data_IF_815414223459
#
_entry.id   IF_815414223459
#
_cell.length_a   1.000
_cell.length_b   1.000
_cell.length_c   1.000
_cell.angle_alpha   90.00
_cell.angle_beta   90.00
_cell.angle_gamma   90.00
#
_symmetry.space_group_name_H-M   'P 1'
#
loop_
_entity.id
_entity.type
_entity.pdbx_description
1 polymer ?
#
# COMPACT_ATOMS: atom_id res chain seq x y z
N UNK A 1 0.12 14.88 7.90
CA UNK A 1 -0.12 15.07 6.44
C UNK A 1 -1.34 14.45 6.29
N UNK A 2 -1.96 15.24 5.48
CA UNK A 2 -3.47 14.62 4.62
C UNK A 2 -3.10 13.40 4.16
N UNK A 3 -4.01 12.27 4.28
CA UNK A 3 -4.48 11.24 3.29
C UNK A 3 -3.96 11.68 1.75
N UNK A 4 -3.64 11.06 0.87
CA UNK A 4 -3.63 11.35 -0.47
C UNK A 4 -3.58 9.71 -1.15
N UNK A 5 -3.75 9.42 -2.39
CA UNK A 5 -3.47 8.20 -3.51
C UNK A 5 -2.15 8.51 -3.60
N UNK A 6 -1.72 6.98 -3.35
CA UNK A 6 -0.84 6.37 -3.33
C UNK A 6 -0.46 5.44 -4.72
N UNK A 7 0.23 6.03 -5.50
CA UNK A 7 0.72 4.92 -6.88
C UNK A 7 1.02 3.58 -6.17
N UNK A 8 0.45 2.18 -6.86
CA UNK A 8 1.05 1.17 -6.48
C UNK A 8 2.02 0.68 -7.73
N UNK A 9 3.18 0.50 -7.75
CA UNK A 9 4.07 0.02 -8.47
C UNK A 9 4.22 -1.34 -8.91
N UNK A 10 3.16 -2.34 -8.11
CA UNK A 10 3.48 -3.61 -8.06
C UNK A 10 3.33 -4.92 -9.66
N UNK A 11 2.57 -4.18 -10.67
CA UNK A 11 2.66 -4.68 -11.82
C UNK A 11 3.92 -3.92 -12.80
N UNK A 12 4.77 -2.71 -12.02
CA UNK A 12 5.48 -2.69 -13.09
C UNK A 12 6.98 -3.22 -13.34
N UNK A 13 7.61 -3.29 -14.59
CA UNK A 13 9.04 -3.82 -15.07
C UNK A 13 8.28 -5.46 -15.50
N UNK A 14 7.01 -5.59 -15.32
CA UNK A 14 6.20 -7.34 -15.84
C UNK A 14 5.52 -7.20 -16.49
N UNK A 15 4.23 -7.09 -16.27
CA UNK A 15 2.79 -6.96 -16.74
C UNK A 15 2.50 -5.45 -17.44
N UNK A 16 3.22 -4.17 -16.89
CA UNK A 16 3.47 -2.81 -17.26
C UNK A 16 5.11 -3.05 -17.95
N UNK A 17 5.37 -3.01 -19.14
CA UNK A 17 6.92 -2.67 -19.32
C UNK A 17 7.61 -1.71 -18.83
N UNK A 18 8.54 -1.45 -18.92
CA UNK A 18 9.59 -0.20 -18.33
C UNK A 18 9.16 1.23 -19.31
N UNK A 19 9.05 1.17 -20.78
CA UNK A 19 8.59 2.82 -21.21
C UNK A 19 6.76 2.95 -20.77
N UNK A 20 6.28 2.02 -20.65
CA UNK A 20 4.77 2.38 -20.16
C UNK A 20 4.75 2.70 -18.42
N UNK A 21 5.61 2.63 -17.79
CA UNK A 21 6.09 2.38 -16.57
C UNK A 21 5.64 3.85 -16.26
N UNK A 22 6.99 4.22 -16.86
CA UNK A 22 7.69 5.65 -17.19
C UNK A 22 6.86 6.92 -17.46
N UNK A 23 5.64 6.14 -18.50
CA UNK A 23 4.87 7.40 -18.96
C UNK A 23 3.57 7.19 -17.54
N UNK A 24 3.40 6.35 -16.96
CA UNK A 24 2.55 6.38 -15.99
C UNK A 24 2.91 6.91 -14.70
N UNK A 25 4.46 7.00 -14.09
CA UNK A 25 5.42 7.44 -13.48
C UNK A 25 4.86 9.18 -13.59
N UNK A 26 5.39 9.98 -15.20
CA UNK A 26 5.42 11.12 -15.38
C UNK A 26 3.75 11.60 -15.07
N UNK A 27 3.09 10.83 -15.90
CA UNK A 27 1.83 11.53 -15.54
C UNK A 27 1.32 11.80 -14.33
N UNK A 28 1.55 10.01 -13.58
CA UNK A 28 0.94 10.73 -11.62
C UNK A 28 1.58 12.13 -10.84
N UNK A 29 2.85 12.21 -11.74
CA UNK A 29 3.78 13.47 -11.27
C UNK A 29 3.35 14.20 -11.22
N UNK A 30 2.99 14.34 -12.65
CA UNK A 30 2.47 15.75 -13.17
C UNK A 30 0.88 16.23 -13.12
N UNK A 31 0.16 15.05 -12.26
CA UNK A 31 -1.03 15.43 -11.90
C UNK A 31 -1.13 16.13 -10.98
N UNK A 32 0.04 15.99 -10.10
CA UNK A 32 0.51 16.25 -8.59
C UNK A 32 0.56 15.28 -7.66
N UNK A 33 0.46 13.78 -8.23
CA UNK A 33 0.90 12.64 -7.08
C UNK A 33 2.12 12.53 -6.61
N UNK A 34 2.44 12.11 -6.03
CA UNK A 34 4.29 12.31 -4.59
C UNK A 34 4.06 10.76 -4.33
N UNK A 35 3.46 10.19 -3.41
CA UNK A 35 3.92 8.54 -3.10
C UNK A 35 3.77 7.66 -4.39
N UNK A 36 4.48 6.71 -4.68
CA UNK A 36 4.63 5.44 -4.83
C UNK A 36 5.16 4.55 -3.89
N UNK A 37 4.40 3.56 -4.23
CA UNK A 37 4.44 1.92 -3.30
C UNK A 37 4.93 1.20 -4.10
N UNK A 38 6.19 0.95 -3.40
CA UNK A 38 7.05 -0.65 -4.44
C UNK A 38 7.11 -1.92 -3.43
N UNK A 39 7.80 -2.80 -3.70
CA UNK A 39 8.12 -3.57 -2.82
C UNK A 39 9.81 -4.44 -3.31
N UNK A 40 10.52 -5.14 -2.48
CA UNK A 40 11.24 -5.61 -3.17
C UNK A 40 11.02 -7.09 -3.49
N UNK A 41 10.09 -7.48 -3.35
CA UNK A 41 9.18 -8.96 -4.14
C UNK A 41 8.56 -8.74 -5.12
N UNK A 42 7.90 -7.11 -5.49
CA UNK A 42 6.91 -7.40 -6.39
C UNK A 42 6.99 -8.37 -7.64
N UNK A 43 6.35 -8.56 -8.19
CA UNK A 43 6.41 -9.34 -9.07
C UNK A 43 7.22 -11.09 -9.56
N UNK A 44 7.63 -11.47 -8.36
CA UNK A 44 8.53 -12.65 -8.36
C UNK A 44 7.67 -13.71 -9.06
N UNK A 45 6.27 -13.83 -8.60
CA UNK A 45 5.30 -15.18 -9.27
C UNK A 45 4.67 -14.55 -10.64
N UNK A 46 5.82 -13.81 -11.41
CA UNK A 46 5.56 -13.95 -12.55
C UNK A 46 6.37 -13.70 -13.50
N UNK A 47 7.68 -13.03 -12.81
CA UNK A 47 9.03 -13.16 -13.49
C UNK A 47 9.43 -14.45 -13.53
N UNK A 48 10.76 -14.73 -14.80
CA UNK A 48 10.85 -16.18 -14.93
C UNK A 48 12.09 -16.33 -14.25
N UNK A 49 12.61 -15.08 -13.26
CA UNK A 49 13.24 -15.51 -12.76
C UNK A 49 13.23 -16.26 -11.13
N UNK A 50 11.87 -15.85 -11.27
CA UNK A 50 11.19 -16.53 -9.66
C UNK A 50 11.75 -15.72 -8.59
N UNK A 51 12.04 -14.53 -9.05
CA UNK A 51 12.36 -13.16 -7.71
C UNK A 51 11.83 -11.79 -8.22
N UNK A 52 12.06 -11.39 -7.19
CA UNK A 52 11.71 -9.61 -7.08
C UNK A 52 12.62 -8.48 -7.89
N UNK A 53 12.40 -7.71 -7.57
CA UNK A 53 13.07 -6.33 -7.80
C UNK A 53 12.89 -5.69 -9.00
N UNK A 54 11.67 -6.15 -10.19
CA UNK A 54 11.96 -5.62 -11.20
C UNK A 54 10.84 -4.47 -10.94
N UNK A 55 9.97 -4.18 -10.09
CA UNK A 55 9.19 -2.32 -9.92
C UNK A 55 10.49 -1.28 -9.30
N UNK A 56 11.70 -2.28 -8.40
CA UNK A 56 12.29 -1.13 -7.79
C UNK A 56 13.42 -0.53 -8.95
N UNK A 57 13.79 -1.45 -9.74
CA UNK A 57 14.61 -1.30 -10.71
C UNK A 57 14.04 -0.19 -12.11
N UNK A 58 12.56 -0.38 -12.29
CA UNK A 58 12.06 0.60 -13.01
C UNK A 58 11.87 1.86 -12.63
N UNK A 59 11.31 1.92 -11.44
CA UNK A 59 11.38 3.10 -10.53
C UNK A 59 12.78 3.95 -10.79
N UNK A 60 13.80 3.08 -10.42
CA UNK A 60 15.35 3.65 -10.06
C UNK A 60 16.24 3.82 -11.87
N UNK A 61 15.23 3.38 -12.74
CA UNK A 61 15.80 3.54 -13.94
C UNK A 61 15.25 4.77 -14.22
N UNK A 62 13.71 5.00 -14.16
CA UNK A 62 12.96 6.32 -14.12
C UNK A 62 14.01 7.89 -13.31
N UNK A 63 13.90 6.97 -12.34
CA UNK A 63 14.94 8.44 -11.65
C UNK A 63 15.92 9.01 -12.41
N UNK A 64 16.91 8.45 -13.04
CA UNK A 64 17.92 8.11 -13.54
C UNK A 64 18.20 9.51 -14.95
N UNK A 65 16.82 8.59 -15.25
CA UNK A 65 16.30 9.29 -16.89
C UNK A 65 15.77 10.68 -16.51
N UNK A 66 15.24 11.10 -15.40
CA UNK A 66 14.26 12.32 -14.73
C UNK A 66 15.07 13.30 -13.98
N UNK A 67 15.99 14.13 -14.13
CA UNK A 67 16.63 15.06 -13.32
C UNK A 67 15.42 15.47 -12.56
N UNK A 68 15.83 15.32 -11.05
CA UNK A 68 15.13 15.79 -10.20
C UNK A 68 13.56 15.28 -9.91
N UNK A 69 13.73 14.47 -10.59
CA UNK A 69 12.21 13.22 -10.22
C UNK A 69 12.25 12.81 -8.53
N UNK A 70 13.63 12.77 -8.07
CA UNK A 70 13.48 12.11 -6.95
C UNK A 70 13.18 13.03 -5.55
N UNK A 71 13.35 14.53 -5.85
CA UNK A 71 12.96 15.70 -4.66
C UNK A 71 11.39 15.50 -5.00
N UNK A 72 10.35 15.45 -6.06
CA UNK A 72 9.45 15.51 -6.56
C UNK A 72 8.97 14.58 -5.67
N UNK A 73 9.00 12.91 -5.54
CA UNK A 73 8.44 11.84 -5.09
C UNK A 73 8.76 11.42 -3.68
N UNK A 74 7.85 10.75 -3.43
CA UNK A 74 8.25 10.34 -1.91
C UNK A 74 8.21 8.71 -2.50
N UNK A 75 8.81 7.92 -1.59
CA UNK A 75 9.24 6.47 -2.15
C UNK A 75 9.31 5.80 -1.03
N UNK A 76 8.11 4.62 -1.16
CA UNK A 76 8.13 3.56 -0.06
C UNK A 76 8.73 1.91 -0.44
N UNK A 77 9.15 1.16 -0.21
CA UNK A 77 9.22 0.07 -0.44
C UNK A 77 9.11 -1.12 1.16
N UNK A 78 9.50 -2.08 0.56
CA UNK A 78 8.96 -3.26 1.65
C UNK A 78 10.22 -4.44 1.64
N UNK A 79 10.39 -4.89 2.75
CA UNK A 79 11.48 -6.24 2.51
C UNK A 79 10.43 -6.98 3.50
N UNK A 80 11.37 -8.63 3.65
CA UNK A 80 10.32 -9.65 4.31
C UNK A 80 9.55 -11.01 3.76
N UNK A 81 9.65 -10.78 2.40
CA UNK A 81 8.74 -11.29 1.73
C UNK A 81 9.37 -11.94 0.48
N UNK A 82 10.71 -11.52 -0.20
CA UNK A 82 11.21 -11.97 -1.12
C UNK A 82 11.75 -13.37 -0.93
N UNK A 83 11.58 -14.19 -2.32
CA UNK A 83 12.03 -15.55 -1.75
C UNK A 83 13.15 -15.46 -2.37
N UNK A 84 14.20 -16.41 -0.84
CA UNK A 84 15.74 -15.97 -0.92
C UNK A 84 16.15 -16.92 -2.18
N UNK A 85 15.26 -17.78 -2.74
CA UNK A 85 15.82 -18.32 -4.20
C UNK A 85 14.84 -18.74 -5.21
N UNK A 86 14.81 -19.17 -6.22
CA UNK A 86 13.42 -19.60 -7.10
C UNK A 86 12.66 -20.35 -6.17
N UNK A 87 11.79 -20.07 -5.71
CA UNK A 87 10.14 -20.84 -4.86
C UNK A 87 10.61 -21.65 -3.50
N UNK A 88 11.67 -21.02 -2.74
CA UNK A 88 12.09 -20.86 -1.87
C UNK A 88 11.61 -19.96 -0.95
N UNK A 89 11.75 -20.32 0.83
CA UNK A 89 11.22 -19.80 1.39
C UNK A 89 11.63 -18.06 2.05
N UNK A 90 10.69 -17.13 2.08
CA UNK A 90 10.89 -15.98 2.55
C UNK A 90 12.27 -15.45 2.77
N UNK A 91 13.10 -14.18 2.89
CA UNK A 91 13.84 -13.31 3.53
C UNK A 91 13.47 -13.68 4.96
N UNK A 92 12.51 -13.17 5.65
CA UNK A 92 12.17 -12.85 6.63
C UNK A 92 12.34 -12.13 7.11
N UNK A 93 12.65 -11.46 8.65
CA UNK A 93 12.68 -10.42 9.08
C UNK A 93 13.96 -10.40 10.50
N UNK A 94 14.61 -11.16 10.16
CA UNK A 94 16.20 -11.11 10.98
C UNK A 94 16.96 -9.52 10.34
N UNK A 95 17.83 -9.34 11.59
CA UNK A 95 18.65 -7.97 11.37
C UNK A 95 19.32 -8.10 10.32
N UNK A 96 20.08 -9.39 9.44
CA UNK A 96 20.91 -9.84 8.74
C UNK A 96 20.34 -9.63 6.99
N UNK A 97 18.88 -10.21 7.27
CA UNK A 97 17.88 -9.52 6.05
C UNK A 97 17.17 -8.80 5.64
N UNK A 98 17.08 -7.78 7.21
CA UNK A 98 16.49 -6.34 6.86
C UNK A 98 17.80 -5.63 5.78
N UNK A 99 18.90 -5.36 6.54
CA UNK A 99 20.03 -4.54 6.20
C UNK A 99 20.31 -5.08 4.45
N UNK A 100 20.34 -6.01 4.42
CA UNK A 100 20.64 -6.45 3.01
C UNK A 100 19.55 -6.46 2.29
N UNK A 101 18.42 -7.03 2.50
CA UNK A 101 16.94 -6.41 1.68
C UNK A 101 17.06 -5.00 1.50
N UNK A 102 17.51 -3.68 2.81
CA UNK A 102 17.09 -2.26 2.19
C UNK A 102 18.42 -1.84 1.43
N UNK A 103 19.57 -2.91 1.67
CA UNK A 103 21.02 -2.08 0.50
C UNK A 103 20.22 -2.40 -0.99
N UNK A 104 19.82 -3.49 -1.01
CA UNK A 104 19.55 -4.33 -2.42
C UNK A 104 18.56 -2.72 -2.97
N UNK A 105 17.51 -2.78 -1.86
CA UNK A 105 16.25 -1.84 -2.82
C UNK A 105 16.64 -0.52 -3.10
N UNK A 106 17.92 -0.25 -2.31
CA UNK A 106 18.42 1.26 -2.45
C UNK A 106 19.30 1.35 -3.61
N UNK A 107 19.88 0.12 -4.14
CA UNK A 107 20.72 0.23 -4.92
C UNK A 107 19.72 0.06 -6.73
N UNK A 108 18.46 -0.73 -6.26
CA UNK A 108 17.34 -1.01 -7.44
C UNK A 108 17.02 0.32 -7.91
N UNK A 109 16.47 1.09 -6.84
CA UNK A 109 15.95 2.08 -6.61
C UNK A 109 17.07 3.69 -7.31
N UNK A 110 18.27 3.55 -6.99
CA UNK A 110 19.00 4.06 -7.78
C UNK A 110 19.17 5.82 -6.90
N UNK A 111 18.91 5.26 -5.20
CA UNK A 111 18.84 6.36 -4.21
C UNK A 111 19.29 5.87 -3.04
N UNK A 112 19.77 7.00 -2.15
CA UNK A 112 20.40 6.83 -1.18
C UNK A 112 19.53 6.49 -0.29
N UNK A 113 18.66 6.97 -0.20
CA UNK A 113 17.37 6.66 0.86
C UNK A 113 15.80 6.65 -0.02
N UNK A 114 14.97 5.90 1.13
CA UNK A 114 13.79 5.80 1.10
C UNK A 114 12.76 6.38 1.60
N UNK A 115 11.40 7.36 1.45
CA UNK A 115 10.94 7.92 2.73
C UNK A 115 10.05 7.20 3.31
N UNK A 116 9.61 5.74 3.61
CA UNK A 116 8.99 4.74 3.83
C UNK A 116 9.35 3.51 3.97
N UNK A 117 10.32 2.64 5.17
CA UNK A 117 10.38 1.22 4.99
C UNK A 117 9.48 0.45 5.45
N UNK A 118 8.90 -0.29 4.70
CA UNK A 118 7.83 -1.24 5.10
C UNK A 118 8.83 -2.56 5.54
N UNK A 119 8.55 -2.93 6.65
CA UNK A 119 8.39 -4.59 7.09
C UNK A 119 7.10 -5.26 6.57
N UNK A 120 7.04 -5.96 5.19
CA UNK A 120 6.20 -6.12 4.57
C UNK A 120 4.87 -7.11 5.16
N UNK A 121 5.17 -8.58 6.00
CA UNK A 121 4.77 -9.00 7.00
C UNK A 121 5.39 -9.40 8.13
N UNK A 122 4.28 -9.83 8.91
CA UNK A 122 5.36 -10.35 9.95
C UNK A 122 6.09 -11.80 10.25
N UNK A 123 7.11 -11.52 10.79
CA UNK A 123 8.07 -12.97 11.05
C UNK A 123 8.36 -13.12 12.48
N UNK A 124 7.48 -14.12 13.04
CA UNK A 124 7.29 -14.74 13.98
C UNK A 124 8.66 -15.76 14.58
N UNK A 125 9.55 -16.32 13.60
CA UNK A 125 10.48 -16.90 13.66
C UNK A 125 11.57 -15.83 13.97
N UNK A 126 11.69 -14.93 13.70
CA UNK A 126 12.65 -13.93 15.14
C UNK A 126 12.03 -13.14 15.86
N UNK A 127 12.94 -13.20 16.87
CA UNK A 127 12.44 -12.03 18.08
C UNK A 127 12.55 -10.32 17.60
N UNK A 128 11.15 -10.16 18.35
CA UNK A 128 10.53 -8.69 17.59
C UNK A 128 11.61 -7.24 18.06
N UNK A 129 12.42 -7.65 18.74
CA UNK A 129 13.16 -6.73 19.75
C UNK A 129 14.47 -6.60 18.61
N UNK A 130 14.95 -7.83 17.71
CA UNK A 130 16.07 -7.95 17.17
C UNK A 130 15.74 -7.18 15.66
N UNK A 131 14.62 -7.47 15.24
CA UNK A 131 13.89 -7.01 13.91
C UNK A 131 13.46 -5.50 14.28
N UNK A 132 12.86 -5.11 15.39
CA UNK A 132 12.94 -3.85 15.92
C UNK A 132 14.12 -2.75 15.43
N UNK A 133 15.04 -3.32 16.11
CA UNK A 133 16.62 -2.99 16.64
C UNK A 133 16.94 -2.47 15.02
N UNK A 134 16.94 -3.41 14.04
CA UNK A 134 17.39 -3.26 12.73
C UNK A 134 16.62 -2.32 11.75
N UNK A 135 15.50 -2.34 11.83
CA UNK A 135 14.28 -1.34 11.40
C UNK A 135 15.21 -0.04 11.53
N UNK A 136 15.19 0.09 12.84
CA UNK A 136 15.59 1.55 13.58
C UNK A 136 16.91 2.00 12.98
N UNK A 137 17.54 1.15 12.74
CA UNK A 137 18.99 1.45 12.11
C UNK A 137 18.70 2.29 11.15
N UNK A 138 17.87 1.57 10.01
CA UNK A 138 17.40 2.15 8.91
C UNK A 138 17.50 3.78 9.15
N UNK A 139 16.55 3.59 9.85
CA UNK A 139 16.04 5.34 10.25
C UNK A 139 17.47 6.33 10.83
N UNK A 140 18.23 5.74 11.61
CA UNK A 140 19.53 6.48 12.10
C UNK A 140 20.62 6.73 11.05
N UNK A 141 20.70 5.62 10.34
CA UNK A 141 21.57 5.93 9.42
C UNK A 141 20.94 7.07 7.84
N UNK A 142 19.80 6.97 7.80
CA UNK A 142 19.35 7.82 7.00
C UNK A 142 18.95 7.15 5.53
N UNK A 143 19.22 5.56 5.81
CA UNK A 143 18.71 4.86 4.62
C UNK A 143 17.08 4.89 4.12
N UNK A 144 16.35 4.91 5.57
CA UNK A 144 15.03 5.33 5.09
C UNK A 144 14.13 6.46 6.11
N UNK A 145 13.47 7.02 6.06
CA UNK A 145 12.52 8.76 6.91
C UNK A 145 12.11 8.18 7.92
N UNK A 146 11.01 7.12 7.70
CA UNK A 146 10.15 6.96 8.25
C UNK A 146 10.22 5.15 7.93
N UNK A 147 9.35 4.87 9.44
CA UNK A 147 8.95 3.15 9.20
C UNK A 147 7.41 2.54 9.33
N UNK A 148 6.92 1.69 8.42
CA UNK A 148 6.01 0.77 8.87
C UNK A 148 5.77 -0.46 8.66
N UNK A 149 4.75 -1.32 9.14
CA UNK A 149 4.03 -2.17 9.24
C UNK A 149 2.72 -2.67 8.55
N UNK A 150 3.09 -3.53 7.69
CA UNK A 150 2.38 -3.91 6.31
C UNK A 150 1.98 -5.72 6.76
N UNK A 151 0.54 -6.01 7.09
CA UNK A 151 -0.08 -7.33 7.53
C UNK A 151 0.33 -7.88 8.64
N UNK A 152 0.38 -6.76 9.67
CA UNK A 152 0.84 -7.19 11.19
C UNK A 152 -0.48 -6.85 12.10
N UNK A 153 -1.06 -7.40 12.96
CA UNK A 153 -1.74 -7.73 13.70
C UNK A 153 -1.67 -6.25 14.78
N UNK A 154 -2.84 -5.18 14.72
CA UNK A 154 -2.35 -3.94 15.11
C UNK A 154 -1.82 -4.15 16.72
N UNK A 155 -1.94 -5.54 17.57
CA UNK A 155 -1.50 -5.17 19.00
C UNK A 155 0.06 -5.75 18.69
N UNK A 156 0.51 -6.66 17.60
CA UNK A 156 1.66 -6.92 17.39
C UNK A 156 2.37 -5.87 17.31
N UNK A 157 2.03 -4.44 16.11
CA UNK A 157 2.41 -3.32 15.88
C UNK A 157 2.48 -2.50 17.31
N UNK A 158 1.65 -2.46 17.92
CA UNK A 158 1.93 -1.49 19.22
C UNK A 158 2.99 -2.44 20.43
N UNK A 159 2.95 -3.32 19.99
CA UNK A 159 4.23 -4.30 21.01
C UNK A 159 5.78 -4.15 20.15
N UNK A 160 5.60 -4.02 19.01
CA UNK A 160 6.79 -2.95 18.15
C UNK A 160 6.76 -2.20 18.71
N UNK A 161 6.31 -1.19 18.90
CA UNK A 161 6.70 0.49 18.91
C UNK A 161 6.66 0.39 20.35
N UNK A 162 6.56 -0.44 21.07
CA UNK A 162 6.98 -0.22 22.93
C UNK A 162 8.21 -0.86 22.73
N UNK A 163 8.63 -1.50 21.98
CA UNK A 163 10.19 -2.18 22.13
C UNK A 163 11.23 -1.45 21.21
N UNK A 164 10.48 -0.61 20.51
CA UNK A 164 11.27 0.33 19.55
C UNK A 164 12.15 1.86 20.72
N UNK A 165 10.22 2.29 21.46
CA UNK A 165 10.83 3.34 22.32
C UNK A 165 11.54 2.70 23.51
N UNK A 166 11.65 1.32 24.19
CA UNK A 166 12.28 0.71 25.02
C UNK A 166 14.01 0.60 24.55
N UNK A 167 13.76 0.60 23.46
CA UNK A 167 15.26 0.64 22.65
C UNK A 167 15.90 2.12 22.06
N UNK A 168 15.01 3.32 22.39
CA UNK A 168 15.55 4.66 21.98
C UNK A 168 15.48 4.32 20.61
N UNK A 169 14.51 3.47 19.67
CA UNK A 169 15.08 3.80 18.08
C UNK A 169 13.18 4.43 17.32
N UNK A 170 13.69 4.15 16.44
CA UNK A 170 12.52 5.13 15.94
C UNK A 170 11.70 3.57 15.51
N UNK A 171 10.06 3.67 15.88
CA UNK A 171 9.41 2.73 15.92
C UNK A 171 8.02 2.78 14.17
N UNK A 172 7.59 2.30 14.50
CA UNK A 172 5.96 2.48 12.96
C UNK A 172 5.66 3.54 13.34
N UNK A 173 5.00 4.48 12.51
CA UNK A 173 4.52 5.55 11.98
C UNK A 173 3.56 5.16 10.55
N UNK A 174 3.33 4.08 10.38
CA UNK A 174 2.27 3.65 9.44
C UNK A 174 2.16 2.19 9.56
N UNK A 175 0.48 1.87 9.22
CA UNK A 175 0.25 0.48 8.92
C UNK A 175 -0.01 0.20 7.38
N UNK A 176 0.39 -0.73 7.05
CA UNK A 176 -0.53 -0.86 5.49
C UNK A 176 -1.23 -1.90 5.53
N UNK A 177 -2.81 -2.39 4.96
CA UNK A 177 -3.53 -3.58 5.34
C UNK A 177 -4.33 -3.68 4.26
N UNK A 178 -5.05 -4.46 4.10
CA UNK A 178 -6.52 -4.83 2.79
C UNK A 178 -7.57 -3.63 3.07
N UNK A 179 -8.05 -2.87 2.97
CA UNK A 179 -9.00 -1.72 2.82
C UNK A 179 -9.63 -1.60 1.53
N UNK A 180 -10.84 -1.57 1.51
CA UNK A 180 -12.30 -1.10 0.87
C UNK A 180 -13.22 -0.74 1.49
N UNK A 181 -13.99 0.14 0.23
CA UNK A 181 -15.52 0.55 0.99
C UNK A 181 -16.65 -0.91 0.98
N UNK A 182 -16.37 -1.83 -0.14
CA UNK A 182 -16.89 -3.29 0.81
C UNK A 182 -16.28 -3.86 1.57
N UNK A 183 -16.76 -4.68 2.65
CA UNK A 183 -15.88 -5.64 3.52
C UNK A 183 -16.36 -7.05 3.09
N UNK A 184 -15.37 -8.09 2.87
CA UNK A 184 -15.93 -9.77 2.54
C UNK A 184 -16.40 -10.05 4.14
N UNK A 185 -17.30 -11.33 4.11
CA UNK A 185 -17.45 -12.15 5.51
C UNK A 185 -15.80 -12.45 5.96
N UNK A 186 -16.29 -12.46 7.36
CA UNK A 186 -15.01 -13.01 7.88
C UNK A 186 -14.85 -14.22 8.08
N UNK A 187 -15.79 -15.00 7.82
CA UNK A 187 -15.81 -16.68 7.98
C UNK A 187 -15.65 -17.63 6.80
N UNK A 188 -15.15 -15.98 5.55
CA UNK A 188 -14.69 -16.86 4.68
C UNK A 188 -13.39 -16.48 3.97
N UNK A 189 -12.42 -17.14 3.65
CA UNK A 189 -10.66 -16.53 3.44
C UNK A 189 -10.74 -15.75 1.94
N UNK A 190 -9.91 -15.28 1.87
CA UNK A 190 -9.96 -13.80 0.34
C UNK A 190 -8.88 -15.56 -0.24
N UNK A 191 -8.84 -15.09 -1.79
CA UNK A 191 -8.09 -15.65 -2.76
C UNK A 191 -6.68 -15.85 -1.93
N UNK A 192 -6.60 -14.66 -1.77
CA UNK A 192 -5.00 -13.84 -1.48
C UNK A 192 -4.36 -14.38 -0.30
N UNK A 193 -3.51 -15.59 -0.06
CA UNK A 193 -2.95 -15.82 1.52
C UNK A 193 -2.19 -14.48 1.98
N UNK A 194 -2.02 -14.19 3.42
CA UNK A 194 -0.57 -13.51 4.30
C UNK A 194 -1.67 -12.09 3.82
N UNK A 195 -2.45 -12.05 3.44
CA UNK A 195 -2.95 -10.22 3.16
C UNK A 195 -4.01 -9.94 4.83
N UNK A 196 -3.47 -9.33 5.74
CA UNK A 196 -4.19 -8.92 6.22
C UNK A 196 -6.07 -7.59 6.05
N UNK A 197 -7.05 -7.69 6.67
CA UNK A 197 -8.04 -7.12 6.78
C UNK A 197 -7.83 -5.86 7.51
N UNK A 198 -8.39 -4.59 7.71
CA UNK A 198 -8.95 -4.10 8.55
C UNK A 198 -9.91 -4.31 9.03
N UNK A 199 -9.91 -4.31 10.15
CA UNK A 199 -11.39 -4.52 11.16
C UNK A 199 -11.55 -3.30 12.05
N UNK A 200 -12.95 -3.62 12.62
CA UNK A 200 -12.88 -2.01 13.93
C UNK A 200 -12.11 -2.30 14.87
N UNK A 201 -11.07 -3.43 15.18
CA UNK A 201 -10.78 -2.84 16.17
C UNK A 201 -9.26 -2.14 15.82
N UNK A 202 -8.92 -2.65 14.25
CA UNK A 202 -8.03 -1.58 13.70
C UNK A 202 -8.01 -0.26 13.60
N UNK A 203 -8.91 0.19 13.45
CA UNK A 203 -9.55 1.34 12.71
C UNK A 203 -9.77 2.50 14.86
N UNK A 204 -10.06 1.31 15.70
CA UNK A 204 -10.51 2.21 17.29
C UNK A 204 -8.15 2.14 17.42
N UNK A 205 -7.90 1.20 17.43
CA UNK A 205 -6.13 1.58 17.83
C UNK A 205 -5.90 2.86 16.96
N UNK A 206 -6.05 3.28 15.49
CA UNK A 206 -5.59 4.20 14.87
C UNK A 206 -6.23 5.77 15.45
N UNK A 207 -7.72 5.21 15.69
CA UNK A 207 -8.11 6.94 16.30
C UNK A 207 -7.19 7.17 17.56
N UNK A 208 -6.98 6.18 18.03
CA UNK A 208 -6.43 6.34 20.02
C UNK A 208 -5.04 6.84 19.67
N UNK A 209 -4.15 6.62 18.37
CA UNK A 209 -3.35 6.74 18.32
C UNK A 209 -2.54 7.42 16.99
N UNK A 210 -2.62 8.68 17.32
CA UNK A 210 -2.81 9.70 15.97
C UNK A 210 -1.40 10.42 15.14
N UNK A 211 -0.73 9.62 15.52
CA UNK A 211 1.16 9.73 15.12
C UNK A 211 0.81 8.24 14.19
N UNK A 212 -0.27 7.37 14.13
CA UNK A 212 -0.08 6.41 13.41
C UNK A 212 -1.18 6.36 12.08
N UNK A 213 -0.68 6.06 10.78
CA UNK A 213 -1.58 6.48 9.77
C UNK A 213 -2.08 4.85 9.01
N UNK A 214 -2.72 5.03 8.51
CA UNK A 214 -3.39 3.66 7.54
C UNK A 214 -3.04 4.16 6.08
N UNK A 215 -2.57 3.19 5.43
CA UNK A 215 -2.60 2.70 4.36
C UNK A 215 -3.13 1.71 3.52
N UNK A 216 -4.54 1.90 2.83
CA UNK A 216 -4.70 0.81 2.39
C UNK A 216 -4.76 0.18 0.98
N UNK A 217 -3.98 -0.98 0.61
CA UNK A 217 -3.91 -1.86 -0.25
C UNK A 217 -5.26 -2.10 -0.90
N UNK A 218 -5.38 -2.50 -1.99
CA UNK A 218 -6.97 -3.34 -2.85
C UNK A 218 -7.71 -2.40 -3.12
N UNK A 219 -7.73 -1.05 -3.01
CA UNK A 219 -8.74 -0.23 -2.19
C UNK A 219 -9.79 -0.62 -3.46
N UNK A 220 -9.84 -0.98 -4.68
CA UNK A 220 -10.76 -0.72 -5.80
C UNK A 220 -10.81 -2.57 -6.29
N UNK A 221 -11.19 -3.57 -5.38
CA UNK A 221 -11.75 -4.90 -5.64
C UNK A 221 -10.60 -5.64 -6.61
N UNK A 222 -9.70 -5.08 -7.34
CA UNK A 222 -8.66 -5.53 -8.61
C UNK A 222 -9.90 -5.03 -9.78
N UNK A 223 -10.82 -3.94 -9.74
CA UNK A 223 -11.68 -3.33 -10.85
C UNK A 223 -13.18 -3.71 -10.40
N UNK A 224 -13.42 -4.57 -9.23
CA UNK A 224 -14.82 -5.32 -9.47
C UNK A 224 -15.25 -4.32 -9.06
N UNK A 225 -15.32 -3.06 -8.95
CA UNK A 225 -16.65 -2.11 -8.10
C UNK A 225 -17.33 -1.42 -10.17
N UNK A 226 -16.09 -1.61 -11.09
CA UNK A 226 -16.90 -1.28 -12.43
C UNK A 226 -16.51 -2.04 -13.74
N UNK A 227 -16.04 -3.00 -13.24
CA UNK A 227 -15.64 -3.86 -14.45
C UNK A 227 -16.62 -5.36 -13.99
N UNK A 228 -17.37 -5.67 -15.23
CA UNK A 228 -17.77 -6.81 -15.30
C UNK A 228 -17.43 -8.04 -15.41
N UNK A 229 -15.76 -7.97 -16.19
CA UNK A 229 -15.13 -9.00 -16.34
C UNK A 229 -13.78 -9.68 -14.67
N UNK A 230 -14.43 -8.80 -14.26
CA UNK A 230 -13.83 -8.95 -12.18
C UNK A 230 -14.96 -8.95 -11.11
N UNK A 231 -15.70 -10.10 -11.54
CA UNK A 231 -16.79 -10.14 -10.01
C UNK A 231 -16.11 -10.04 -9.05
N UNK A 232 -16.72 -9.92 -8.39
CA UNK A 232 -16.63 -9.73 -6.54
C UNK A 232 -16.18 -11.21 -6.52
N UNK A 233 -14.78 -11.72 -5.31
CA UNK A 233 -15.10 -12.77 -4.86
C UNK A 233 -15.94 -13.02 -3.79
N UNK A 234 -16.18 -14.95 -3.51
CA UNK A 234 -16.94 -15.40 -3.06
C UNK A 234 -17.28 -14.50 -1.38
N UNK A 235 -16.14 -13.98 -0.64
CA UNK A 235 -16.09 -13.33 0.24
C UNK A 235 -17.12 -11.98 0.53
N UNK A 236 -17.72 -11.81 -0.81
CA UNK A 236 -18.06 -10.31 -1.07
C UNK A 236 -19.35 -10.47 -0.91
N UNK A 237 -20.05 -12.13 -0.97
CA UNK A 237 -20.94 -12.48 -1.73
C UNK A 237 -22.44 -12.77 0.14
N UNK A 238 -22.83 -11.12 0.31
CA UNK A 238 -23.34 -11.02 1.47
C UNK A 238 -24.69 -10.03 1.17
N UNK A 239 -26.01 -9.55 2.05
CA UNK A 239 -26.86 -8.44 2.22
C UNK A 239 -26.05 -7.51 1.98
N UNK A 240 -25.29 -6.83 2.77
CA UNK A 240 -24.60 -5.62 3.15
C UNK A 240 -24.01 -4.98 1.81
N UNK A 241 -24.04 -6.24 0.31
CA UNK A 241 -23.00 -5.41 -0.40
C UNK A 241 -24.09 -4.79 -1.28
N UNK A 242 -25.06 -5.49 -1.68
CA UNK A 242 -26.19 -4.69 -2.60
C UNK A 242 -26.39 -3.57 -2.26
N UNK A 243 -26.30 -3.22 -1.15
CA UNK A 243 -26.69 -1.87 -0.38
C UNK A 243 -25.50 -0.91 -0.37
N UNK A 244 -24.66 -1.79 0.08
CA UNK A 244 -23.40 -0.70 -0.47
C UNK A 244 -23.05 0.04 -1.56
N UNK A 245 -23.65 -0.78 -2.72
CA UNK A 245 -23.14 -0.79 -3.85
C UNK A 245 -24.49 0.56 -4.44
N UNK A 246 -25.57 0.36 -3.98
CA UNK A 246 -26.66 0.96 -4.27
C UNK A 246 -26.57 2.42 -3.58
N UNK A 247 -26.01 2.97 -2.26
CA UNK A 247 -25.35 3.72 -2.13
C UNK A 247 -24.45 4.50 -2.69
N UNK A 248 -23.33 3.64 -3.07
CA UNK A 248 -22.03 4.04 -3.86
C UNK A 248 -22.51 4.80 -5.39
N UNK A 249 -23.69 4.29 -5.95
CA UNK A 249 -24.62 4.16 -7.25
C UNK A 249 -25.14 6.01 -6.85
N UNK A 250 -25.48 6.19 -6.06
CA UNK A 250 -26.35 7.10 -6.06
C UNK A 250 -25.62 7.97 -5.52
N UNK A 251 -24.47 8.23 -4.33
CA UNK A 251 -23.63 9.25 -4.51
C UNK A 251 -22.21 9.53 -6.55
N UNK A 252 -22.38 8.71 -6.60
CA UNK A 252 -21.14 8.27 -8.02
C UNK A 252 -22.28 9.25 -8.72
N UNK A 253 -23.73 9.31 -9.16
CA UNK A 253 -24.45 9.97 -9.85
C UNK A 253 -24.71 11.32 -10.07
N UNK A 254 -24.55 11.77 -8.68
CA UNK A 254 -24.41 13.15 -7.87
C UNK A 254 -23.49 13.77 -7.76
N UNK A 255 -22.55 12.85 -7.99
CA UNK A 255 -20.89 13.73 -8.24
C UNK A 255 -20.28 13.48 -9.76
N UNK A 256 -20.93 12.34 -10.59
CA UNK A 256 -20.95 13.06 -11.93
C UNK A 256 -19.95 11.84 -11.69
N UNK A 257 -19.31 11.11 -11.07
CA UNK A 257 -18.04 10.30 -10.86
C UNK A 257 -18.35 8.85 -10.92
N UNK A 258 -17.27 8.23 -11.00
CA UNK A 258 -17.36 6.79 -11.04
C UNK A 258 -17.77 6.08 -9.62
N UNK A 259 -17.94 4.61 -9.38
CA UNK A 259 -17.72 3.96 -8.37
C UNK A 259 -16.32 4.14 -7.67
N UNK A 260 -15.07 4.45 -8.72
CA UNK A 260 -13.83 3.94 -8.11
C UNK A 260 -13.39 5.64 -7.36
N UNK A 261 -13.80 6.18 -7.93
CA UNK A 261 -13.58 7.35 -7.67
C UNK A 261 -14.57 8.02 -6.01
N UNK A 262 -15.61 6.92 -6.21
CA UNK A 262 -16.34 7.76 -4.80
C UNK A 262 -15.70 6.91 -3.68
N UNK A 263 -15.34 5.34 -4.47
CA UNK A 263 -14.50 4.64 -3.38
C UNK A 263 -13.53 5.35 -2.81
N UNK A 264 -11.94 6.08 -3.67
CA UNK A 264 -10.95 6.53 -3.38
C UNK A 264 -11.23 7.93 -2.69
N UNK A 265 -12.27 8.40 -2.99
CA UNK A 265 -12.82 9.75 -2.01
C UNK A 265 -13.14 9.48 -0.92
N UNK A 266 -13.83 8.20 -0.35
CA UNK A 266 -14.61 8.09 1.23
C UNK A 266 -13.12 7.68 1.65
N UNK A 267 -12.46 6.74 0.79
CA UNK A 267 -11.03 6.79 2.11
C UNK A 267 -10.53 8.00 2.63
N UNK A 268 -9.98 8.37 1.36
CA UNK A 268 -9.44 9.93 1.53
C UNK A 268 -9.99 10.80 3.11
N UNK A 269 -11.47 10.93 3.16
CA UNK A 269 -12.24 11.60 3.47
C UNK A 269 -12.56 11.14 5.13
N UNK A 270 -11.74 9.93 4.88
CA UNK A 270 -11.42 8.87 6.92
C UNK A 270 -10.24 8.78 6.86
N UNK A 271 -9.31 9.73 6.24
CA UNK A 271 -7.78 10.26 6.60
C UNK A 271 -7.22 8.85 6.08
N UNK A 272 -7.25 7.94 5.09
CA UNK A 272 -7.03 6.29 4.61
C UNK A 272 -6.11 6.86 3.87
N UNK A 273 -5.06 6.48 3.42
CA UNK A 273 -4.15 6.66 2.48
C UNK A 273 -4.43 5.40 1.39
N UNK A 274 -5.12 5.77 0.15
CA UNK A 274 -5.43 4.27 -0.68
C UNK A 274 -4.36 4.19 -1.64
N UNK A 275 -3.81 2.99 -1.89
CA UNK A 275 -2.59 2.60 -2.47
C UNK A 275 -3.63 2.07 -4.06
N UNK A 276 -3.58 2.60 -5.01
CA UNK A 276 -3.59 2.08 -6.21
C UNK A 276 -2.97 2.05 -7.41
N UNK A 277 -3.01 0.55 -7.58
CA UNK A 277 -2.41 0.02 -8.75
C UNK A 277 -2.96 0.63 -9.34
N UNK A 278 -2.35 0.85 -11.19
CA UNK A 278 -2.65 1.28 -12.02
C UNK A 278 -1.66 0.51 -13.70
N UNK A 279 -2.60 0.26 -14.53
CA UNK A 279 -2.01 -0.26 -16.01
C UNK A 279 -1.72 0.25 -16.98
N UNK A 280 -2.82 1.55 -16.92
CA UNK A 280 -3.19 2.63 -18.13
C UNK A 280 -3.32 3.75 -17.25
N UNK A 281 -2.77 4.56 -18.76
CA UNK A 281 -2.97 6.20 -18.52
C UNK A 281 -4.28 6.48 -17.50
N UNK A 282 -5.65 6.56 -18.15
CA UNK A 282 -7.08 6.81 -17.59
C UNK A 282 -6.98 6.01 -16.26
N UNK A 283 -6.62 4.95 -16.21
CA UNK A 283 -6.42 4.34 -14.52
C UNK A 283 -5.82 5.85 -13.37
N UNK A 284 -4.69 6.05 -13.57
CA UNK A 284 -4.01 7.19 -13.42
C UNK A 284 -4.92 8.52 -12.74
N UNK A 285 -5.28 8.98 -13.95
CA UNK A 285 -6.37 10.06 -14.71
C UNK A 285 -7.08 9.98 -13.08
N UNK A 286 -8.27 8.89 -13.53
CA UNK A 286 -9.01 8.64 -12.38
C UNK A 286 -8.85 9.05 -11.45
N UNK A 287 -7.96 8.01 -10.66
CA UNK A 287 -7.18 7.99 -9.16
C UNK A 287 -7.18 9.14 -8.73
N UNK A 288 -6.39 9.90 -9.31
CA UNK A 288 -6.19 11.02 -9.41
C UNK A 288 -7.01 12.24 -9.32
N UNK A 289 -7.69 12.19 -9.83
CA UNK A 289 -9.48 12.75 -10.11
C UNK A 289 -10.23 12.79 -8.84
N UNK A 290 -10.25 11.86 -8.08
CA UNK A 290 -10.58 11.46 -6.84
C UNK A 290 -10.49 11.95 -5.86
N UNK A 291 -8.84 12.57 -5.86
CA UNK A 291 -8.40 12.89 -4.71
C UNK A 291 -8.81 15.06 -4.86
N UNK A 292 -9.84 15.03 -5.60
CA UNK A 292 -10.31 16.48 -5.90
C UNK A 292 -11.95 16.26 -5.32
N UNK A 293 -12.35 15.17 -5.27
CA UNK A 293 -14.01 15.35 -4.93
C UNK A 293 -13.67 15.53 -3.41
N UNK A 294 -14.77 16.54 -3.03
CA UNK A 294 -15.05 16.70 -1.59
C UNK A 294 -16.65 16.14 -1.18
N UNK A 295 -16.65 14.85 -1.04
CA UNK A 295 -17.79 14.08 -0.69
C UNK A 295 -18.14 15.31 0.49
N UNK A 296 -19.56 15.19 0.77
CA UNK A 296 -20.24 15.83 1.90
C UNK A 296 -20.55 15.19 2.89
N UNK A 297 -21.12 16.10 3.98
CA UNK A 297 -21.04 15.40 5.52
C UNK A 297 -22.51 14.32 5.39
N UNK A 298 -23.22 14.47 4.38
CA UNK A 298 -24.49 13.47 3.70
C UNK A 298 -23.95 12.59 3.27
N UNK A 299 -23.37 12.59 2.14
CA UNK A 299 -23.00 11.56 1.18
C UNK A 299 -21.94 10.43 2.10
N UNK A 300 -21.04 10.65 3.05
CA UNK A 300 -20.63 10.18 3.87
C UNK A 300 -20.94 9.78 4.88
N UNK A 301 -22.00 10.23 5.71
CA UNK A 301 -22.96 9.55 6.65
C UNK A 301 -24.01 8.24 5.50
N UNK A 302 -24.88 8.77 4.42
CA UNK A 302 -25.14 7.54 3.23
C UNK A 302 -24.14 6.18 3.42
N UNK A 303 -22.90 6.44 2.81
CA UNK A 303 -22.27 5.90 2.85
C UNK A 303 -21.10 5.01 3.68
N UNK A 304 -21.42 5.31 4.90
CA UNK A 304 -21.14 5.11 5.88
C UNK A 304 -22.28 3.42 6.51
N UNK A 305 -23.49 4.75 6.68
CA UNK A 305 -24.39 3.87 7.00
C UNK A 305 -25.14 2.47 6.27
N UNK A 306 -24.67 2.56 4.86
CA UNK A 306 -25.24 1.21 3.86
C UNK A 306 -24.78 0.01 4.28
N UNK A 307 -23.79 -0.35 5.47
CA UNK A 307 -23.61 -1.19 5.44
C UNK A 307 -23.88 -1.93 6.99
#
# INVERSE_FOLDING_TARGET
MTASVILGALSFGTRVDEAASFDLLDQFTDLGGRWIDTANNYSFWIDPSGLGGQSETVIGHWLDQRPGARDRVLISTKSGYEPVSPGGPPEGLSAKAIRAAAELSLQRLSTGRVDLYWAHVEDRSVPLDESVGALGELVSSGAAAALGASNWPAWRVERARAAAAGQGVTGFTAIQQRYSYLQPRPDVALPESGHRLVFPETLDYLASTPDLRLWAYNTLLNGSYVRSDRPLAEAYNHPGVPRRLAALDTVAAEEGASRNQIVLAWLLAHDIAPIVGVTTPEQVGEAMAAQRLQLTADQLTRLTAAG
#
